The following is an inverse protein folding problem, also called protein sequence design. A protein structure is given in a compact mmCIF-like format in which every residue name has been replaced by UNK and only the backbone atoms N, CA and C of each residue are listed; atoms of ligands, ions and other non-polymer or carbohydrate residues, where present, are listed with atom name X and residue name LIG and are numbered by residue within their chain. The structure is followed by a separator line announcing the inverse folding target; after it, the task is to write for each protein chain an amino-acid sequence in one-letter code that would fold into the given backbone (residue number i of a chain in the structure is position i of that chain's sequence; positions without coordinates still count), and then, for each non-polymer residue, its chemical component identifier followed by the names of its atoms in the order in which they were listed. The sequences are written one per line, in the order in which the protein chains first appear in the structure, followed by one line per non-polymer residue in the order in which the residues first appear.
data_IF_380092054403
#
_entry.id   IF_380092054403
#
_cell.length_a   1.000
_cell.length_b   1.000
_cell.length_c   1.000
_cell.angle_alpha   90.00
_cell.angle_beta   90.00
_cell.angle_gamma   90.00
#
_symmetry.space_group_name_H-M   'P 1'
#
loop_
_entity.id
_entity.type
_entity.pdbx_description
1 polymer ?
#
# COMPACT_ATOMS: atom_id res chain seq x y z
N UNK A 1 10.85 14.30 -1.87
CA UNK A 1 9.79 15.12 -0.79
C UNK A 1 8.56 15.45 -1.58
N UNK A 2 8.54 16.45 -2.51
CA UNK A 2 7.15 16.79 -3.13
C UNK A 2 6.15 15.86 -3.20
N UNK A 3 6.21 14.82 -3.78
CA UNK A 3 5.52 13.55 -4.05
C UNK A 3 4.81 12.83 -2.90
N UNK A 4 5.88 12.81 -1.76
CA UNK A 4 5.03 12.32 -0.40
C UNK A 4 4.21 13.25 0.24
N UNK A 5 4.61 14.33 0.07
CA UNK A 5 3.74 15.61 0.97
C UNK A 5 3.13 15.41 -0.06
N UNK A 6 3.00 15.30 -1.37
CA UNK A 6 1.50 15.60 -2.01
C UNK A 6 0.64 14.31 -2.03
N UNK A 7 0.97 13.24 -1.18
CA UNK A 7 0.30 12.04 -1.13
C UNK A 7 -0.34 12.08 0.42
N UNK A 8 0.51 12.76 0.92
CA UNK A 8 0.11 13.21 2.50
C UNK A 8 -1.26 14.24 2.58
N UNK A 9 -0.61 14.74 1.78
CA UNK A 9 -2.12 16.07 1.99
C UNK A 9 -3.49 15.43 1.43
N UNK A 10 -3.01 15.02 0.49
CA UNK A 10 -3.76 14.23 -0.13
C UNK A 10 -4.66 13.01 0.40
N UNK A 11 -4.29 11.90 1.11
CA UNK A 11 -4.96 11.23 2.12
C UNK A 11 -5.44 12.24 3.22
N UNK A 12 -4.79 13.31 3.50
CA UNK A 12 -5.20 14.38 4.57
C UNK A 12 -6.59 14.94 4.13
N UNK A 13 -6.75 15.17 2.92
CA UNK A 13 -8.06 16.25 2.08
C UNK A 13 -8.79 15.25 1.97
N UNK A 14 -9.21 14.10 1.46
CA UNK A 14 -10.07 13.13 1.72
C UNK A 14 -10.38 12.08 2.45
N UNK A 15 -9.67 12.52 3.26
CA UNK A 15 -10.53 11.95 4.85
C UNK A 15 -10.27 10.68 4.60
N UNK A 16 -8.82 9.74 4.00
CA UNK A 16 -8.84 8.24 4.47
C UNK A 16 -7.90 7.88 5.29
N UNK A 17 -7.90 8.56 6.26
CA UNK A 17 -7.14 8.49 7.26
C UNK A 17 -7.33 7.40 8.18
N UNK A 18 -8.84 7.21 8.49
CA UNK A 18 -9.08 6.16 9.51
C UNK A 18 -8.88 4.56 8.91
N UNK A 19 -8.90 4.77 7.11
CA UNK A 19 -8.81 3.67 6.78
C UNK A 19 -7.76 3.11 6.50
N UNK A 20 -6.13 4.00 6.39
CA UNK A 20 -5.09 3.60 5.52
C UNK A 20 -4.08 4.52 6.97
N UNK A 21 -4.06 3.76 8.54
CA UNK A 21 -2.95 4.33 9.00
C UNK A 21 -1.61 3.82 9.13
N UNK A 22 -1.38 2.81 8.67
CA UNK A 22 -0.09 2.74 8.50
C UNK A 22 0.80 3.31 6.79
N UNK A 23 -0.20 3.33 6.30
CA UNK A 23 0.28 4.37 5.02
C UNK A 23 0.85 5.47 5.34
N UNK A 24 -0.07 6.23 6.09
CA UNK A 24 -0.18 7.70 6.69
C UNK A 24 1.31 7.49 8.07
N UNK A 25 1.42 6.35 8.50
CA UNK A 25 3.13 6.36 9.66
C UNK A 25 4.05 6.09 8.39
N UNK A 26 3.88 5.11 7.42
CA UNK A 26 5.21 5.19 6.75
C UNK A 26 5.49 6.48 5.87
N UNK A 27 4.28 7.40 5.60
CA UNK A 27 5.05 8.89 4.61
C UNK A 27 5.02 9.92 5.51
N UNK A 28 4.78 9.67 6.99
CA UNK A 28 4.87 10.67 8.13
C UNK A 28 6.99 10.51 7.86
N UNK A 29 7.14 8.76 8.46
CA UNK A 29 8.54 8.82 8.75
C UNK A 29 9.40 9.47 7.78
N UNK A 30 8.80 8.52 6.30
CA UNK A 30 9.87 9.11 5.19
C UNK A 30 10.01 9.91 4.98
N UNK A 31 9.11 11.44 5.13
CA UNK A 31 9.29 12.92 5.33
C UNK A 31 9.95 13.22 6.84
N UNK A 32 10.00 12.87 7.86
CA UNK A 32 10.45 13.15 8.98
C UNK A 32 11.79 12.73 8.54
N UNK A 33 12.28 11.52 8.51
CA UNK A 33 14.04 11.15 8.31
C UNK A 33 15.01 11.50 7.09
N UNK A 34 14.09 12.21 6.20
CA UNK A 34 14.59 12.72 4.93
C UNK A 34 14.85 14.17 5.33
N UNK A 35 13.69 14.46 5.87
CA UNK A 35 14.30 16.12 6.73
C UNK A 35 15.54 16.73 7.22
N UNK A 36 15.28 15.44 7.72
CA UNK A 36 16.36 15.17 9.19
C UNK A 36 17.78 15.55 8.48
N UNK A 37 17.88 14.35 7.55
CA UNK A 37 18.66 14.48 6.75
C UNK A 37 19.54 15.55 5.47
N UNK A 38 18.07 16.09 4.89
CA UNK A 38 18.62 17.37 4.25
C UNK A 38 19.02 18.60 5.17
N UNK A 39 18.49 18.57 6.51
CA UNK A 39 18.74 19.53 7.21
C UNK A 39 20.45 19.76 8.10
N UNK A 40 20.52 18.08 8.54
CA UNK A 40 22.07 17.37 9.03
C UNK A 40 22.77 17.64 7.40
N UNK A 41 22.95 18.08 6.60
CA UNK A 41 23.84 17.92 5.38
C UNK A 41 24.70 16.75 5.30
N UNK A 42 24.26 15.15 5.89
CA UNK A 42 25.16 14.49 6.27
C UNK A 42 24.00 12.82 6.03
N UNK A 43 24.77 12.23 5.40
CA UNK A 43 24.39 10.80 5.26
C UNK A 43 23.16 10.98 3.96
N UNK A 44 23.64 11.41 2.62
CA UNK A 44 23.15 11.75 1.69
C UNK A 44 23.32 10.35 0.68
N UNK A 45 23.90 9.57 0.65
CA UNK A 45 24.43 8.11 0.20
C UNK A 45 22.98 6.80 0.89
N UNK A 46 23.14 6.96 2.15
CA UNK A 46 21.93 6.09 2.36
C UNK A 46 20.23 6.86 2.26
N UNK A 47 20.16 8.22 2.16
CA UNK A 47 18.92 8.66 1.13
C UNK A 47 18.96 8.30 0.11
N UNK A 48 20.06 8.19 -0.57
CA UNK A 48 19.49 7.64 -1.66
C UNK A 48 19.66 6.20 -2.07
N UNK A 49 19.79 5.38 -1.11
CA UNK A 49 19.71 3.93 -1.30
C UNK A 49 18.32 3.82 -0.92
N UNK A 50 17.83 4.47 0.56
CA UNK A 50 16.15 4.65 0.66
C UNK A 50 15.47 5.07 -0.17
N UNK A 51 15.82 5.86 -1.28
CA UNK A 51 15.11 6.60 -2.06
C UNK A 51 14.79 5.23 -3.58
N UNK A 52 15.96 4.58 -3.48
CA UNK A 52 15.95 3.95 -4.61
C UNK A 52 14.36 2.36 -4.13
N UNK A 53 14.44 2.27 -2.99
CA UNK A 53 13.40 1.16 -2.16
C UNK A 53 11.86 1.85 -3.28
N UNK A 54 12.06 3.26 -2.67
CA UNK A 54 11.07 4.03 -3.14
C UNK A 54 10.30 4.02 -4.70
N UNK A 55 11.64 4.00 -5.45
CA UNK A 55 11.64 3.81 -6.93
C UNK A 55 10.66 2.49 -7.37
N UNK A 56 11.24 1.28 -6.65
CA UNK A 56 10.76 0.15 -6.97
C UNK A 56 9.07 0.07 -6.70
N UNK A 57 8.42 0.55 -5.72
CA UNK A 57 7.22 0.45 -5.41
C UNK A 57 6.23 1.34 -6.96
N UNK A 58 6.90 1.86 -6.99
CA UNK A 58 6.78 2.79 -8.30
C UNK A 58 6.37 1.78 -9.86
N UNK A 59 7.42 0.94 -9.62
CA UNK A 59 7.37 -0.48 -10.61
C UNK A 59 6.07 -0.89 -10.57
N UNK A 60 6.25 -1.05 -8.92
CA UNK A 60 5.05 -2.20 -8.69
C UNK A 60 3.71 -1.83 -8.87
N UNK A 61 3.50 -0.13 -8.61
CA UNK A 61 2.25 -0.23 -9.08
C UNK A 61 1.78 0.42 -10.00
N UNK A 62 2.91 0.37 -11.16
CA UNK A 62 2.55 0.35 -13.30
C UNK A 62 2.31 -1.04 -13.35
N UNK A 63 3.07 -2.25 -12.72
CA UNK A 63 3.01 -3.63 -13.16
C UNK A 63 1.30 -3.64 -12.75
N UNK A 64 1.00 -3.23 -11.38
CA UNK A 64 -1.02 -3.41 -11.06
C UNK A 64 -1.30 -3.15 -12.17
N UNK A 65 -1.39 -1.75 -12.21
CA UNK A 65 -1.78 -0.94 -13.54
C UNK A 65 -2.11 -1.46 -15.06
N UNK A 66 -0.99 -2.15 -15.44
CA UNK A 66 -1.01 -2.75 -16.90
C UNK A 66 -1.89 -4.16 -16.08
N UNK A 67 -1.70 -4.88 -14.89
CA UNK A 67 -2.64 -5.61 -14.80
C UNK A 67 -3.81 -5.47 -15.02
N UNK A 68 -4.19 -4.66 -14.44
CA UNK A 68 -6.05 -3.77 -14.54
C UNK A 68 -6.06 -3.51 -15.73
N UNK A 69 -5.49 -3.14 -16.89
CA UNK A 69 -5.50 -2.79 -18.17
C UNK A 69 -5.65 -4.00 -19.28
N UNK A 70 -4.98 -5.51 -18.96
CA UNK A 70 -5.02 -6.32 -19.67
C UNK A 70 -6.14 -7.35 -19.08
N UNK A 71 -6.77 -7.36 -18.14
CA UNK A 71 -7.56 -8.52 -17.54
C UNK A 71 -7.59 -9.61 -17.26
N UNK A 72 -7.62 -10.35 -16.38
CA UNK A 72 -7.48 -11.61 -16.27
C UNK A 72 -7.48 -12.72 -17.22
N UNK A 73 -8.12 -12.33 -18.52
CA UNK A 73 -8.54 -13.24 -19.45
C UNK A 73 -7.76 -13.07 -20.83
N UNK A 74 -7.32 -12.11 -20.65
CA UNK A 74 -6.47 -12.16 -22.37
C UNK A 74 -4.94 -11.66 -22.09
N UNK A 75 -4.18 -11.99 -20.31
CA UNK A 75 -2.60 -12.44 -20.42
C UNK A 75 -1.55 -12.57 -21.52
N UNK A 76 -0.68 -12.05 -22.32
CA UNK A 76 -0.23 -12.68 -23.39
C UNK A 76 1.19 -13.12 -22.64
N UNK A 77 1.43 -14.09 -23.24
CA UNK A 77 2.91 -14.59 -22.28
C UNK A 77 4.04 -13.84 -21.88
N UNK A 78 3.96 -12.64 -22.91
CA UNK A 78 5.15 -11.64 -22.56
C UNK A 78 5.10 -11.06 -21.39
N UNK A 79 3.80 -10.94 -20.79
CA UNK A 79 3.55 -10.19 -19.50
C UNK A 79 3.29 -11.00 -18.42
N UNK A 80 2.75 -12.57 -18.23
CA UNK A 80 3.87 -13.41 -17.51
C UNK A 80 5.09 -13.30 -17.14
N UNK A 81 5.86 -13.07 -18.00
CA UNK A 81 7.29 -13.17 -18.09
C UNK A 81 7.65 -11.80 -17.45
N UNK A 82 7.12 -10.69 -17.74
CA UNK A 82 7.19 -9.38 -16.65
C UNK A 82 6.87 -9.38 -15.44
N UNK A 83 5.76 -10.21 -14.99
CA UNK A 83 5.71 -10.21 -13.79
C UNK A 83 6.22 -11.21 -13.02
N UNK A 84 7.12 -12.53 -13.53
CA UNK A 84 7.79 -13.25 -13.02
C UNK A 84 8.60 -12.60 -12.55
N UNK A 85 9.44 -11.78 -13.42
CA UNK A 85 10.80 -11.09 -13.60
C UNK A 85 10.58 -9.72 -12.45
N UNK A 86 10.00 -8.81 -12.56
CA UNK A 86 9.41 -8.08 -11.83
C UNK A 86 9.30 -8.61 -10.38
N UNK A 87 8.42 -9.65 -9.75
CA UNK A 87 8.89 -10.34 -8.59
C UNK A 87 10.13 -10.77 -8.01
N UNK A 88 10.92 -11.47 -9.03
CA UNK A 88 12.34 -11.48 -8.31
C UNK A 88 13.33 -10.44 -8.53
N UNK A 89 13.21 -9.38 -9.37
CA UNK A 89 13.95 -8.35 -9.37
C UNK A 89 13.56 -7.55 -8.29
N UNK A 90 11.90 -7.26 -7.78
CA UNK A 90 11.25 -6.61 -6.52
C UNK A 90 12.32 -7.43 -5.34
N UNK A 91 11.93 -8.51 -4.85
CA UNK A 91 13.00 -8.85 -3.72
C UNK A 91 13.73 -8.93 -3.86
N UNK A 92 14.66 -8.86 -4.82
CA UNK A 92 16.38 -8.82 -4.81
C UNK A 92 16.73 -7.41 -4.65
N UNK A 93 16.11 -6.56 -5.38
CA UNK A 93 16.84 -5.42 -4.83
C UNK A 93 15.52 -4.22 -4.27
N UNK A 94 14.53 -4.90 -3.54
CA UNK A 94 13.48 -4.07 -2.19
C UNK A 94 14.39 -4.54 -0.85
N UNK A 95 14.65 -5.84 -0.39
CA UNK A 95 15.37 -6.18 0.48
C UNK A 95 16.62 -6.19 0.66
N UNK A 96 17.35 -6.59 -0.69
CA UNK A 96 19.07 -6.16 -0.40
C UNK A 96 19.44 -4.95 -0.28
N UNK A 97 18.97 -3.53 -0.75
CA UNK A 97 18.92 -2.16 -0.07
C UNK A 97 18.60 -2.06 1.32
N UNK A 98 17.64 -2.68 1.55
CA UNK A 98 17.37 -2.50 3.29
C UNK A 98 17.91 -3.11 4.22
N UNK A 99 18.28 -4.36 4.00
CA UNK A 99 19.50 -5.09 4.66
C UNK A 99 20.96 -4.43 5.03
N UNK A 100 20.95 -4.23 3.86
CA UNK A 100 22.44 -3.30 3.71
C UNK A 100 22.59 -1.55 4.32
N UNK A 101 21.53 -0.97 4.23
CA UNK A 101 20.98 0.14 4.85
C UNK A 101 21.39 -0.42 6.46
N UNK A 102 20.54 -1.20 7.01
CA UNK A 102 20.39 -1.59 8.27
C UNK A 102 21.35 -2.33 8.73
N UNK A 103 22.12 -2.84 7.96
CA UNK A 103 23.92 -3.52 8.29
C UNK A 103 24.93 -2.11 8.50
N UNK A 104 24.57 -1.34 7.87
CA UNK A 104 25.81 -0.12 7.44
C UNK A 104 25.10 0.62 8.45
N UNK A 105 24.25 0.82 9.37
CA UNK A 105 23.55 1.50 10.29
C UNK A 105 24.18 0.81 11.65
N UNK A 106 23.90 -0.57 11.86
CA UNK A 106 24.45 -1.36 13.08
C UNK A 106 25.73 -1.59 13.26
N UNK A 107 26.58 -2.16 12.06
CA UNK A 107 27.97 -2.46 11.94
C UNK A 107 29.17 -1.35 11.92
N UNK A 108 28.67 -0.27 11.33
CA UNK A 108 29.38 0.56 11.12
C UNK A 108 29.27 1.94 12.40
N UNK A 109 30.65 2.11 12.96
CA UNK A 109 30.55 3.22 13.71
C UNK A 109 30.34 4.65 13.56
N UNK A 110 28.69 5.36 13.04
CA UNK A 110 29.08 6.56 12.07
C UNK A 110 28.53 7.21 13.10
N UNK A 111 29.70 8.62 13.44
CA UNK A 111 29.34 9.51 14.05
C UNK A 111 28.01 10.25 13.86
N UNK A 112 26.98 9.42 14.51
CA UNK A 112 25.86 9.99 14.44
C UNK A 112 25.04 9.90 15.57
N UNK A 113 24.36 11.24 16.07
CA UNK A 113 23.48 11.10 17.77
C UNK A 113 23.03 9.91 17.73
N UNK A 114 22.85 9.19 18.86
CA UNK A 114 22.49 7.97 19.17
C UNK A 114 20.95 7.92 18.87
N UNK A 115 20.13 9.01 19.20
CA UNK A 115 18.64 9.51 19.23
C UNK A 115 18.50 9.38 17.69
N UNK A 116 19.16 9.64 16.38
CA UNK A 116 18.80 9.72 15.33
C UNK A 116 19.08 8.25 14.39
N UNK A 117 20.32 7.81 14.98
CA UNK A 117 20.49 6.42 14.40
C UNK A 117 19.07 5.19 14.98
N UNK A 118 18.98 5.53 15.96
CA UNK A 118 17.82 4.61 16.68
C UNK A 118 16.32 5.08 15.54
N UNK A 119 16.19 6.23 15.36
CA UNK A 119 15.43 6.71 14.59
C UNK A 119 15.18 6.03 13.11
N UNK A 120 16.70 6.00 12.62
CA UNK A 120 16.81 5.75 11.08
C UNK A 120 16.51 3.89 11.35
N UNK A 121 17.19 3.43 12.45
CA UNK A 121 17.00 1.95 12.25
C UNK A 121 15.55 1.69 12.53
N UNK A 122 14.76 1.82 13.31
CA UNK A 122 13.58 2.10 13.62
C UNK A 122 12.75 2.09 12.50
N UNK A 123 12.60 3.24 12.13
CA UNK A 123 12.44 3.34 10.04
C UNK A 123 12.77 2.61 9.43
N UNK A 124 13.72 2.24 9.31
CA UNK A 124 13.98 1.02 8.19
C UNK A 124 13.13 -0.04 8.33
N UNK A 125 13.40 -0.76 9.84
CA UNK A 125 12.77 -1.69 10.02
C UNK A 125 11.28 -1.57 10.28
N UNK A 126 10.20 -0.73 10.12
CA UNK A 126 8.93 -0.46 9.86
C UNK A 126 8.96 -0.45 8.58
N UNK A 127 10.05 0.40 7.04
CA UNK A 127 9.68 0.26 6.20
C UNK A 127 9.57 -0.74 5.46
N UNK A 128 10.69 -1.90 6.25
CA UNK A 128 10.99 -3.79 5.61
C UNK A 128 9.58 -3.89 6.23
N UNK A 129 8.94 -4.10 7.12
CA UNK A 129 7.75 -4.83 7.44
C UNK A 129 6.44 -4.56 6.72
N UNK A 130 6.47 -2.98 6.03
CA UNK A 130 5.46 -2.71 5.35
C UNK A 130 5.81 -3.03 4.07
N UNK A 131 7.01 -3.16 3.26
CA UNK A 131 7.69 -3.66 2.22
C UNK A 131 7.29 -5.50 1.96
N UNK A 132 7.40 -6.33 3.37
CA UNK A 132 7.08 -7.68 3.30
C UNK A 132 5.48 -7.70 3.15
N UNK A 133 5.06 -7.07 3.52
CA UNK A 133 3.44 -7.27 3.30
C UNK A 133 2.73 -7.11 2.54
N UNK A 134 3.22 -5.82 1.76
CA UNK A 134 3.11 -5.69 0.00
C UNK A 134 3.68 -6.79 -0.55
N UNK A 135 5.13 -7.40 -0.68
CA UNK A 135 5.69 -7.99 -1.47
C UNK A 135 4.53 -8.97 -0.93
N UNK A 136 4.00 -10.09 -0.03
CA UNK A 136 3.57 -10.94 0.71
C UNK A 136 2.03 -11.69 -0.01
N UNK A 137 1.27 -10.09 -0.25
CA UNK A 137 0.48 -10.22 -0.68
C UNK A 137 0.07 -10.07 -2.15
N UNK A 138 1.36 -9.62 -2.63
CA UNK A 138 1.50 -9.68 -3.97
C UNK A 138 1.94 -11.04 -4.53
N UNK A 139 2.51 -11.16 -3.64
CA UNK A 139 3.15 -13.23 -4.37
C UNK A 139 1.74 -13.94 -4.25
N UNK A 140 0.69 -13.79 -3.11
CA UNK A 140 -0.78 -14.16 -2.94
C UNK A 140 -1.36 -14.09 -4.00
N UNK A 141 -1.72 -12.52 -4.70
CA UNK A 141 -2.19 -12.36 -5.90
C UNK A 141 -1.85 -12.62 -7.36
N UNK A 142 -0.96 -13.14 -7.12
CA UNK A 142 0.14 -13.62 -8.41
C UNK A 142 -0.55 -15.19 -8.46
N UNK A 143 -0.94 -16.02 -7.50
CA UNK A 143 -1.08 -17.55 -7.40
C UNK A 143 -0.01 -18.55 -7.07
N UNK A 144 1.08 -17.47 -6.41
CA UNK A 144 2.19 -18.17 -5.63
C UNK A 144 1.35 -18.89 -4.81
N UNK A 145 1.94 -20.46 -4.72
CA UNK A 145 1.48 -21.17 -3.76
C UNK A 145 0.21 -21.90 -3.75
N UNK A 146 -0.06 -21.94 -5.16
CA UNK A 146 -1.18 -23.06 -5.58
C UNK A 146 -2.62 -22.67 -5.36
N UNK A 147 -2.44 -21.39 -5.24
CA UNK A 147 -3.44 -20.55 -5.64
C UNK A 147 -4.17 -20.05 -7.21
N UNK A 148 -5.34 -20.14 -7.53
CA UNK A 148 -5.42 -19.57 -9.07
C UNK A 148 -5.39 -17.80 -8.89
N UNK A 149 -4.25 -17.26 -9.77
CA UNK A 149 -4.15 -16.05 -9.92
C UNK A 149 -5.51 -15.37 -9.96
N UNK A 150 -5.79 -14.34 -8.83
CA UNK A 150 -6.64 -13.52 -8.40
C UNK A 150 -6.67 -12.36 -9.73
N UNK A 151 -7.96 -12.54 -10.13
CA UNK A 151 -8.29 -11.57 -11.18
C UNK A 151 -8.33 -10.13 -10.15
N UNK A 152 -7.46 -9.38 -10.78
CA UNK A 152 -7.58 -7.92 -10.48
C UNK A 152 -8.45 -7.08 -10.72
N UNK A 153 -9.80 -6.91 -10.55
CA UNK A 153 -10.97 -6.27 -10.29
C UNK A 153 -10.64 -4.70 -9.58
N UNK A 154 -11.01 -4.04 -9.85
CA UNK A 154 -10.91 -2.41 -9.58
C UNK A 154 -11.25 -2.41 -8.21
N UNK A 155 -12.29 -3.22 -7.61
CA UNK A 155 -12.82 -3.03 -6.40
C UNK A 155 -12.14 -3.79 -5.23
N UNK A 156 -10.76 -5.11 -5.93
CA UNK A 156 -10.29 -5.33 -4.85
C UNK A 156 -8.91 -4.82 -4.65
N UNK A 157 -8.18 -3.93 -5.81
CA UNK A 157 -7.07 -2.96 -5.99
C UNK A 157 -6.88 -1.65 -4.86
N UNK A 158 -8.05 -1.30 -4.34
CA UNK A 158 -8.57 -0.33 -3.38
C UNK A 158 -8.48 -0.60 -2.06
N UNK A 159 -7.42 0.01 -1.59
CA UNK A 159 -7.07 -0.26 -0.05
C UNK A 159 -7.95 -0.38 0.69
N UNK A 160 -8.76 0.91 0.44
CA UNK A 160 -9.93 1.75 1.12
C UNK A 160 -11.23 1.34 0.92
N UNK A 161 -11.47 0.43 0.22
CA UNK A 161 -12.34 -0.12 0.09
C UNK A 161 -14.04 0.88 -0.31
N UNK A 162 -14.80 0.14 -1.47
CA UNK A 162 -15.24 0.57 -2.71
C UNK A 162 -16.43 1.51 -1.53
N UNK A 163 -16.12 2.68 -1.60
CA UNK A 163 -17.66 3.50 -1.31
C UNK A 163 -19.17 3.27 -1.86
N UNK A 164 -19.24 2.66 -3.23
CA UNK A 164 -19.95 2.19 -4.21
C UNK A 164 -20.69 0.83 -2.98
N UNK A 165 -20.26 -0.07 -2.71
CA UNK A 165 -20.44 -1.55 -1.65
C UNK A 165 -21.18 -0.50 -0.50
N UNK A 166 -20.90 0.09 0.30
CA UNK A 166 -21.29 0.69 1.26
C UNK A 166 -22.80 1.76 1.11
N UNK A 167 -22.57 2.19 -0.28
CA UNK A 167 -23.94 2.93 -0.96
C UNK A 167 -25.13 1.83 -1.01
N UNK A 168 -24.29 0.55 -2.17
CA UNK A 168 -25.53 -0.41 -2.38
C UNK A 168 -26.10 -1.07 -0.78
N UNK A 169 -25.27 -1.13 0.34
CA UNK A 169 -25.51 -2.02 0.99
C UNK A 169 -26.94 -1.03 1.68
N UNK A 170 -26.53 0.31 2.37
CA UNK A 170 -26.95 1.50 2.79
C UNK A 170 -28.64 1.29 2.10
N UNK A 171 -28.86 1.64 0.54
CA UNK A 171 -29.88 1.31 -0.50
C UNK A 171 -30.71 -0.03 0.22
N UNK A 172 -29.99 -1.24 0.05
CA UNK A 172 -30.61 -2.45 0.57
C UNK A 172 -31.70 -2.21 2.10
N UNK A 173 -30.70 -1.76 2.69
CA UNK A 173 -31.15 -1.33 3.78
C UNK A 173 -32.53 -0.76 4.07
N UNK A 174 -32.45 0.42 3.18
CA UNK A 174 -33.90 1.32 3.18
C UNK A 174 -35.03 0.87 2.56
N UNK A 175 -34.45 0.02 1.41
CA UNK A 175 -35.88 -0.57 0.81
C UNK A 175 -36.06 -1.47 1.24
N UNK A 176 -35.23 -2.47 2.14
CA UNK A 176 -36.20 -3.38 3.08
C UNK A 176 -36.71 -2.96 4.39
N UNK A 177 -36.51 -1.71 5.15
CA UNK A 177 -36.96 -0.90 6.16
C UNK A 177 -38.56 -0.78 5.79
N UNK A 178 -38.06 0.21 4.31
CA UNK A 178 -39.53 0.23 3.70
C UNK A 178 -40.76 -0.57 3.37
N UNK A 179 -40.20 -1.66 2.96
CA UNK A 179 -40.60 -2.73 2.34
C UNK A 179 -41.60 -3.14 3.38
N UNK A 180 -41.27 -3.58 4.91
CA UNK A 180 -41.32 -3.37 6.11
C UNK A 180 -42.73 -2.93 6.61
N UNK A 181 -42.04 -1.56 7.00
CA UNK A 181 -43.47 -0.18 6.91
C UNK A 181 -44.67 -0.49 6.32
N UNK A 182 -44.48 -1.11 4.84
CA UNK A 182 -45.52 -0.89 4.19
C UNK A 182 -46.41 -2.48 4.21
N UNK A 183 -45.71 -3.36 4.64
CA UNK A 183 -46.33 -4.68 5.16
C UNK A 183 -47.41 -4.70 6.36
N UNK A 184 -46.62 -3.80 7.56
CA UNK A 184 -47.57 -3.59 8.56
C UNK A 184 -48.42 -2.47 8.35
N UNK A 185 -48.34 -1.71 7.71
CA UNK A 185 -49.75 -1.18 6.98
C UNK A 185 -50.42 -1.51 6.24
N UNK A 186 -50.39 -2.30 5.78
CA UNK A 186 -51.51 -3.35 4.94
C UNK A 186 -52.20 -4.16 5.70
N UNK A 187 -51.08 -4.84 6.70
CA UNK A 187 -52.13 -5.40 7.57
C UNK A 187 -52.72 -4.71 8.85
N UNK A 188 -52.66 -3.97 9.68
CA UNK A 188 -53.36 -3.08 10.20
C UNK A 188 -54.43 -2.91 9.48
N UNK A 189 -54.70 -2.08 8.14
CA UNK A 189 -56.34 -1.93 7.80
C UNK A 189 -57.03 -3.13 7.40
N UNK A 190 -56.21 -4.28 7.99
CA UNK A 190 -57.44 -5.76 7.30
C UNK A 190 -58.20 -6.07 8.36
N UNK A 191 -57.97 -5.40 9.62
CA UNK A 191 -58.72 -5.64 10.82
C UNK A 191 -59.48 -4.77 11.25
N UNK A 192 -59.63 -3.58 10.51
CA UNK A 192 -60.93 -2.87 10.71
C UNK A 192 -61.95 -3.26 9.69
#
# INVERSE_FOLDING_TARGET
MGYFIYDLLDMHIHGELESSKEYLIHHSLVITAFSIILLSGRLFGLAMIALLVEIQTVFLHLRTMVRLLYGSKHMPASIDVLINANMICLFLFRHLPVCYLLFYLIAQDVKVPILLKLFLVGGLTFLEYHNTHLTMAMAKSDGFFGHERQALDEDSCDPLGSLKKDQEVEQKQQQKSERSERSTKTTAKKIE
#
